data_IF_851118007676
#
_entry.id   IF_851118007676
#
_cell.length_a   1.000
_cell.length_b   1.000
_cell.length_c   1.000
_cell.angle_alpha   90.00
_cell.angle_beta   90.00
_cell.angle_gamma   90.00
#
_symmetry.space_group_name_H-M   'P 1'
#
loop_
_entity.id
_entity.type
_entity.pdbx_description
1 polymer ?
#
# COMPACT_ATOMS: atom_id res chain seq x y z
N UNK A 1 -12.12 -5.01 -4.22
CA UNK A 1 -11.23 -5.11 -3.36
C UNK A 1 -10.09 -5.87 -3.09
N UNK A 2 -8.69 -5.71 -3.61
CA UNK A 2 -7.89 -6.66 -3.32
C UNK A 2 -7.19 -6.71 -2.17
N UNK A 3 -7.53 -7.51 -1.77
CA UNK A 3 -6.83 -8.55 -0.49
C UNK A 3 -5.77 -9.11 -0.96
N UNK A 4 -4.44 -8.76 -0.47
CA UNK A 4 -3.56 -9.76 0.02
C UNK A 4 -3.00 -10.02 0.60
N UNK A 5 -3.27 -11.31 0.75
CA UNK A 5 -2.37 -12.52 2.00
C UNK A 5 -1.15 -12.29 2.09
N UNK A 6 -0.15 -11.75 3.27
CA UNK A 6 1.38 -11.87 3.06
C UNK A 6 1.20 -13.74 3.75
N UNK A 7 2.04 -14.31 2.95
CA UNK A 7 2.04 -15.54 2.51
C UNK A 7 2.49 -16.68 3.78
N UNK A 8 3.37 -15.49 4.59
CA UNK A 8 3.46 -16.02 6.20
C UNK A 8 2.16 -16.23 7.28
N UNK A 9 1.11 -15.48 7.22
CA UNK A 9 -0.02 -15.17 8.11
C UNK A 9 -1.13 -15.65 8.06
N UNK A 10 -1.68 -16.20 6.75
CA UNK A 10 -2.96 -16.32 6.72
C UNK A 10 -4.23 -15.14 6.88
N UNK A 11 -3.88 -13.92 7.38
CA UNK A 11 -4.44 -12.60 7.18
C UNK A 11 -4.73 -12.17 6.27
N UNK A 12 -5.96 -11.77 5.97
CA UNK A 12 -6.31 -10.54 5.35
C UNK A 12 -5.63 -9.91 5.45
N UNK A 13 -4.96 -8.59 4.41
CA UNK A 13 -4.22 -7.21 4.02
C UNK A 13 -5.00 -6.51 3.39
N UNK A 14 -5.12 -5.52 3.27
CA UNK A 14 -5.13 -4.36 2.48
C UNK A 14 -4.19 -3.37 2.10
N UNK A 15 -4.13 -2.63 1.12
CA UNK A 15 -2.42 -2.08 1.34
C UNK A 15 -3.56 -0.85 0.68
N UNK A 16 -2.83 0.37 1.44
CA UNK A 16 -3.84 1.68 1.27
C UNK A 16 -2.31 2.81 0.67
N UNK A 17 -2.96 3.28 -0.22
CA UNK A 17 -1.91 4.38 -0.14
C UNK A 17 -1.61 5.76 0.61
N UNK A 18 -0.34 5.93 1.25
CA UNK A 18 -0.50 7.31 2.24
C UNK A 18 -1.50 8.35 2.02
N UNK A 19 -1.08 8.96 0.53
CA UNK A 19 -2.10 9.69 0.18
C UNK A 19 -3.72 10.00 -0.10
N UNK A 20 -4.11 8.59 0.02
CA UNK A 20 -5.54 8.34 0.40
C UNK A 20 -6.51 8.39 1.88
N UNK A 21 -5.35 8.12 2.66
CA UNK A 21 -5.68 8.52 4.08
C UNK A 21 -5.52 9.03 4.43
N UNK A 22 -7.17 9.48 5.26
CA UNK A 22 -7.11 11.15 5.60
C UNK A 22 -6.72 11.40 6.76
N UNK A 23 -5.99 12.46 7.10
CA UNK A 23 -4.76 12.71 7.99
C UNK A 23 -5.38 14.25 8.38
N UNK A 24 -5.37 14.81 9.59
CA UNK A 24 -5.56 15.95 9.87
C UNK A 24 -4.52 16.58 9.59
N UNK A 25 -4.02 18.04 8.80
CA UNK A 25 -3.18 18.82 8.85
C UNK A 25 -2.54 18.91 10.40
N UNK A 26 -1.08 18.55 10.73
CA UNK A 26 -1.05 19.23 12.46
C UNK A 26 -0.10 17.83 12.73
N UNK A 27 -1.20 16.42 12.39
CA UNK A 27 -1.00 15.37 13.37
C UNK A 27 0.25 14.71 12.76
N UNK A 28 1.21 15.24 12.50
CA UNK A 28 2.95 14.53 12.74
C UNK A 28 3.30 14.13 13.92
N UNK A 29 2.91 13.51 14.67
CA UNK A 29 3.13 12.70 15.73
C UNK A 29 3.34 11.34 15.41
N UNK A 30 4.72 11.31 15.42
CA UNK A 30 5.39 9.83 15.11
C UNK A 30 5.02 8.67 16.35
N UNK A 31 3.61 8.00 16.03
CA UNK A 31 3.15 7.18 17.26
C UNK A 31 2.31 5.65 16.62
N UNK A 32 3.11 4.96 16.61
CA UNK A 32 3.02 3.24 16.16
C UNK A 32 1.59 3.46 16.10
N UNK A 33 1.36 3.20 17.69
CA UNK A 33 -0.26 3.21 18.63
C UNK A 33 -1.36 3.84 18.03
N UNK A 34 -0.76 5.48 18.07
CA UNK A 34 -1.67 6.00 17.45
C UNK A 34 -2.61 5.88 16.00
N UNK A 35 -1.32 5.99 15.17
CA UNK A 35 -1.63 5.41 13.93
C UNK A 35 -2.37 4.23 13.48
N UNK A 36 -2.32 3.30 14.36
CA UNK A 36 -2.45 1.52 14.13
C UNK A 36 -4.27 2.15 14.68
N UNK A 37 -4.27 3.05 15.54
CA UNK A 37 -6.17 2.73 16.25
C UNK A 37 -6.47 3.89 15.27
N UNK A 38 -6.13 4.99 14.36
CA UNK A 38 -6.71 5.65 13.39
C UNK A 38 -7.17 5.04 12.36
N UNK A 39 -5.93 3.93 11.86
CA UNK A 39 -6.44 3.02 10.64
C UNK A 39 -7.44 2.39 11.10
N UNK A 40 -7.28 1.51 12.01
CA UNK A 40 -8.25 0.37 12.88
C UNK A 40 -10.14 1.29 12.93
N UNK A 41 -10.29 2.52 12.97
CA UNK A 41 -11.48 3.37 12.99
C UNK A 41 -11.94 3.80 11.49
N UNK A 42 -10.91 4.18 10.80
CA UNK A 42 -11.34 4.51 9.39
C UNK A 42 -11.49 2.68 8.67
N UNK A 43 -10.97 2.02 9.07
CA UNK A 43 -10.98 0.74 8.32
C UNK A 43 -12.29 0.50 8.49
N UNK A 44 -13.25 0.20 9.63
CA UNK A 44 -13.88 0.00 10.19
C UNK A 44 -15.47 1.07 9.44
N UNK A 45 -15.04 2.25 9.54
CA UNK A 45 -15.56 3.19 8.97
C UNK A 45 -16.12 3.00 7.24
N UNK A 46 -15.28 2.33 6.97
CA UNK A 46 -14.95 2.36 5.66
C UNK A 46 -14.71 3.17 4.48
N UNK A 47 -13.85 4.42 5.10
CA UNK A 47 -13.30 5.50 4.99
C UNK A 47 -11.45 5.17 4.04
N UNK A 48 -11.24 3.99 4.02
CA UNK A 48 -9.98 3.47 3.79
C UNK A 48 -10.04 2.72 2.44
N UNK A 49 -9.66 3.64 0.94
CA UNK A 49 -9.95 3.39 -0.26
C UNK A 49 -8.48 2.32 -0.52
N UNK A 50 -8.74 0.92 -0.81
CA UNK A 50 -7.92 0.32 -1.41
C UNK A 50 -7.07 0.39 -2.58
N UNK A 51 -5.92 0.26 -2.58
CA UNK A 51 -4.89 0.28 -3.64
C UNK A 51 -5.06 -0.88 -4.55
N UNK A 52 -4.71 -0.86 -5.65
CA UNK A 52 -4.90 -2.14 -6.62
C UNK A 52 -3.41 -2.63 -6.62
N UNK A 53 -3.26 -4.05 -6.18
CA UNK A 53 -1.77 -4.35 -5.67
C UNK A 53 -1.36 -5.18 -7.09
N UNK A 54 -0.75 -5.18 -7.89
CA UNK A 54 -0.59 -6.28 -9.19
C UNK A 54 -0.05 -7.93 -8.53
N UNK A 55 -0.75 -8.74 -9.08
CA UNK A 55 -0.16 -10.32 -8.88
C UNK A 55 1.68 -10.50 -9.28
N UNK A 56 1.65 -11.52 -8.90
CA UNK A 56 3.36 -11.92 -9.32
C UNK A 56 3.42 -11.63 -10.92
N UNK A 57 2.64 -12.07 -11.77
CA UNK A 57 3.00 -12.47 -12.94
C UNK A 57 3.07 -10.97 -13.26
N UNK A 58 2.14 -10.04 -13.00
CA UNK A 58 2.05 -8.55 -13.27
C UNK A 58 3.21 -7.81 -12.73
N UNK A 59 3.35 -8.19 -11.51
CA UNK A 59 4.72 -7.71 -11.26
C UNK A 59 5.96 -8.19 -12.03
N UNK A 60 5.94 -9.42 -12.93
CA UNK A 60 7.54 -9.88 -13.43
C UNK A 60 7.26 -9.24 -14.85
N UNK A 61 6.72 -8.47 -15.08
CA UNK A 61 5.95 -8.02 -16.50
C UNK A 61 6.65 -6.72 -16.23
N UNK A 62 6.12 -5.86 -15.18
CA UNK A 62 6.97 -4.84 -15.08
C UNK A 62 8.48 -4.67 -14.67
N UNK A 63 8.56 -5.44 -13.55
CA UNK A 63 9.85 -5.35 -13.72
C UNK A 63 11.18 -5.50 -15.23
N UNK A 64 10.42 -6.77 -15.71
CA UNK A 64 11.39 -6.59 -17.03
C UNK A 64 11.21 -5.23 -17.84
N UNK A 65 10.26 -4.15 -17.44
CA UNK A 65 10.14 -2.79 -18.09
C UNK A 65 11.21 -1.57 -17.41
N UNK A 66 10.76 -2.46 -16.64
CA UNK A 66 11.80 -1.19 -15.65
C UNK A 66 13.27 -1.18 -15.90
N UNK A 67 13.40 -2.63 -16.11
CA UNK A 67 15.25 -3.44 -16.05
C UNK A 67 15.48 -2.22 -17.62
N UNK A 68 14.71 -2.58 -19.00
CA UNK A 68 14.57 -2.11 -19.98
C UNK A 68 15.06 -0.39 -19.79
N UNK A 69 14.05 0.05 -19.07
CA UNK A 69 14.19 2.32 -18.78
C UNK A 69 15.47 2.20 -18.14
N UNK A 70 16.12 1.37 -17.33
CA UNK A 70 17.33 1.37 -16.29
C UNK A 70 18.59 1.45 -17.28
N UNK A 71 18.60 0.63 -17.95
CA UNK A 71 19.74 0.33 -19.50
C UNK A 71 19.09 1.46 -20.46
N UNK A 72 18.17 2.02 -20.61
CA UNK A 72 18.19 2.89 -21.56
C UNK A 72 18.61 4.79 -20.54
N UNK A 73 18.89 4.89 -19.51
CA UNK A 73 18.93 6.13 -18.73
C UNK A 73 20.43 5.91 -18.61
N UNK A 74 21.27 5.16 -18.70
CA UNK A 74 23.13 4.73 -18.68
C UNK A 74 23.61 5.20 -19.87
N UNK A 75 22.59 5.52 -21.41
CA UNK A 75 23.22 5.84 -22.38
C UNK A 75 23.26 6.88 -22.42
#
# INVERSE_FOLDING_TARGET
TYTKTPLELGRECQVIAPSRTPRQPGARIKTDRRDALMLARQLRSGDLMPVWVPDAEQEAMRDLTRTRGDFKGQE
#
